data_IF_103034136978
#
_entry.id   IF_103034136978
#
_cell.length_a   1.000
_cell.length_b   1.000
_cell.length_c   1.000
_cell.angle_alpha   90.00
_cell.angle_beta   90.00
_cell.angle_gamma   90.00
#
_symmetry.space_group_name_H-M   'P 1'
#
loop_
_entity.id
_entity.type
_entity.pdbx_description
1 polymer ?
#
# COMPACT_ATOMS: atom_id res chain seq x y z
N UNK A 1 8.04 1.08 -21.56
CA UNK A 1 7.37 1.45 -20.22
C UNK A 1 8.51 1.83 -19.75
N UNK A 2 8.08 3.39 -19.30
CA UNK A 2 8.90 4.41 -18.43
C UNK A 2 9.46 3.35 -17.67
N UNK A 3 10.53 4.29 -17.14
CA UNK A 3 11.07 3.92 -15.98
C UNK A 3 10.35 4.26 -14.78
N UNK A 4 9.65 3.75 -13.44
CA UNK A 4 8.79 4.27 -12.74
C UNK A 4 9.94 4.10 -11.40
N UNK A 5 10.92 3.78 -11.17
CA UNK A 5 12.00 4.34 -10.18
C UNK A 5 11.90 5.33 -9.82
N UNK A 6 12.20 5.85 -8.26
CA UNK A 6 12.13 7.26 -7.67
C UNK A 6 14.29 7.06 -7.11
N UNK A 7 14.70 7.86 -7.75
CA UNK A 7 16.29 7.80 -7.81
C UNK A 7 16.65 8.15 -5.97
N UNK A 8 17.49 7.25 -5.90
CA UNK A 8 17.67 7.48 -4.06
C UNK A 8 16.60 7.11 -2.77
N UNK A 9 15.93 6.26 -3.42
CA UNK A 9 14.60 5.41 -2.62
C UNK A 9 15.01 4.00 -2.82
N UNK A 10 14.30 3.17 -1.65
CA UNK A 10 14.50 1.64 -2.21
C UNK A 10 13.24 1.59 -2.52
N UNK A 11 13.15 0.04 -3.44
CA UNK A 11 12.12 -0.03 -4.01
C UNK A 11 12.04 -1.80 -3.72
N UNK A 12 10.88 -2.12 -4.03
CA UNK A 12 10.62 -3.78 -3.90
C UNK A 12 9.47 -4.08 -4.55
N UNK A 13 9.42 -5.76 -4.76
CA UNK A 13 8.52 -6.28 -5.80
C UNK A 13 7.03 -7.08 -5.18
N UNK A 14 8.24 -7.39 -4.34
CA UNK A 14 7.82 -9.07 -3.15
C UNK A 14 7.54 -8.31 -1.77
N UNK A 15 7.08 -9.45 -0.74
CA UNK A 15 6.73 -8.99 0.39
C UNK A 15 8.20 -9.23 1.27
N UNK A 16 8.32 -8.89 1.65
CA UNK A 16 9.85 -8.65 2.93
C UNK A 16 9.62 -8.67 4.36
N UNK A 17 8.81 -9.66 5.00
CA UNK A 17 9.34 -11.26 4.57
C UNK A 17 8.35 -11.76 4.12
N UNK A 18 7.77 -12.77 3.62
CA UNK A 18 7.14 -13.42 2.59
C UNK A 18 5.71 -13.45 3.21
N UNK A 19 4.53 -13.73 2.46
CA UNK A 19 3.48 -13.34 3.19
C UNK A 19 2.43 -14.98 2.98
N UNK A 20 1.67 -15.01 3.74
CA UNK A 20 0.85 -16.45 3.57
C UNK A 20 -0.48 -16.22 3.02
N UNK A 21 -0.73 -15.88 1.45
CA UNK A 21 -2.25 -16.14 1.03
C UNK A 21 -3.00 -16.73 1.89
N UNK A 22 -4.26 -16.26 1.95
CA UNK A 22 -5.04 -15.15 1.39
C UNK A 22 -4.54 -13.99 2.46
N UNK A 23 -4.80 -12.92 2.07
CA UNK A 23 -4.11 -12.00 2.62
C UNK A 23 -5.82 -11.03 2.75
N UNK A 24 -6.03 -9.86 3.79
CA UNK A 24 -7.21 -8.98 3.81
C UNK A 24 -7.06 -8.08 4.78
N UNK A 25 -7.54 -6.87 4.73
CA UNK A 25 -7.42 -5.81 5.14
C UNK A 25 -8.27 -5.93 6.73
N UNK A 26 -6.97 -5.67 7.59
CA UNK A 26 -7.94 -5.82 8.67
C UNK A 26 -8.23 -4.19 9.38
N UNK A 27 -7.51 -2.96 8.94
CA UNK A 27 -7.69 -1.55 9.21
C UNK A 27 -7.62 -0.75 8.32
N UNK A 28 -7.36 0.39 8.71
CA UNK A 28 -7.02 1.92 7.40
C UNK A 28 -7.19 2.69 8.18
N UNK A 29 -6.20 3.76 7.85
CA UNK A 29 -6.43 4.95 8.45
C UNK A 29 -6.30 6.42 7.54
N UNK A 30 -6.67 8.14 7.43
CA UNK A 30 -5.77 8.61 6.74
C UNK A 30 -4.40 9.30 8.19
N UNK A 31 -3.49 9.24 7.27
CA UNK A 31 -2.07 9.38 7.66
C UNK A 31 -1.75 11.45 8.07
N UNK A 32 -1.23 11.50 8.81
CA UNK A 32 -0.93 12.87 9.19
C UNK A 32 -0.22 13.48 8.19
N UNK A 33 -0.05 14.18 7.81
CA UNK A 33 0.17 14.66 6.11
C UNK A 33 -0.22 14.64 5.08
N UNK A 34 -1.46 14.20 4.98
CA UNK A 34 -2.26 13.67 4.07
C UNK A 34 -2.26 12.35 3.20
N UNK A 35 -1.56 11.10 3.57
CA UNK A 35 -1.53 10.02 3.50
C UNK A 35 -2.50 8.98 3.33
N UNK A 36 -2.08 7.83 3.43
CA UNK A 36 -3.34 6.79 3.98
C UNK A 36 -2.81 4.83 4.00
N UNK A 37 -3.34 5.00 5.63
CA UNK A 37 -2.46 3.83 5.41
C UNK A 37 -3.59 2.43 5.25
N UNK A 38 -3.31 0.96 4.86
CA UNK A 38 -3.87 -0.50 5.35
C UNK A 38 -3.05 -1.05 6.29
N UNK A 39 -3.47 -1.35 7.03
CA UNK A 39 -3.08 -2.76 7.83
C UNK A 39 -3.25 -3.76 7.09
N UNK A 40 -2.69 -4.52 7.30
CA UNK A 40 -3.01 -5.79 6.10
C UNK A 40 -2.72 -6.98 7.00
N UNK A 41 -3.59 -7.99 7.18
CA UNK A 41 -2.86 -9.53 7.45
C UNK A 41 -3.20 -10.79 6.46
N UNK A 42 -1.90 -11.60 6.69
CA UNK A 42 -2.14 -12.56 6.01
C UNK A 42 -2.98 -13.96 6.23
N UNK A 43 -3.02 -15.06 5.99
CA UNK A 43 -3.29 -16.20 7.08
C UNK A 43 -3.32 -16.42 7.66
N UNK A 44 -2.05 -16.64 8.49
CA UNK A 44 -0.76 -16.79 9.29
C UNK A 44 -1.28 -15.90 10.23
N UNK A 45 -2.23 -14.52 10.40
CA UNK A 45 -2.62 -13.74 10.88
C UNK A 45 -1.33 -12.58 11.19
N UNK A 46 -0.19 -12.24 10.50
CA UNK A 46 0.65 -11.53 10.48
C UNK A 46 0.33 -10.33 10.31
N UNK A 47 0.85 -9.13 10.82
CA UNK A 47 -0.02 -7.91 10.59
C UNK A 47 1.35 -7.02 9.66
N UNK A 48 1.01 -6.43 8.94
CA UNK A 48 1.95 -5.64 8.38
C UNK A 48 1.39 -4.14 7.82
N UNK A 49 2.13 -3.23 7.14
CA UNK A 49 1.53 -2.01 7.13
C UNK A 49 2.19 -1.41 5.35
N UNK A 50 1.01 -1.05 4.87
CA UNK A 50 1.21 -0.62 3.51
C UNK A 50 0.36 0.59 3.68
N UNK A 51 1.21 2.16 2.67
CA UNK A 51 0.47 3.14 2.62
C UNK A 51 0.66 4.03 1.42
N UNK A 52 -0.16 4.96 1.34
CA UNK A 52 -0.01 5.51 -0.10
C UNK A 52 1.06 6.93 0.50
N UNK A 53 2.09 7.19 -0.27
CA UNK A 53 2.73 8.31 -0.47
C UNK A 53 1.96 9.47 -0.75
N UNK A 54 1.74 10.56 0.27
CA UNK A 54 1.01 11.70 0.69
C UNK A 54 1.16 12.54 -1.26
N UNK A 55 2.60 12.76 -1.46
CA UNK A 55 2.86 13.44 -2.59
C UNK A 55 2.97 12.85 -4.11
N UNK A 56 3.06 11.82 -3.79
CA UNK A 56 2.89 11.03 -5.81
C UNK A 56 2.40 10.27 -5.54
N UNK A 57 1.15 9.89 -4.55
CA UNK A 57 0.21 8.87 -3.97
C UNK A 57 0.71 7.24 -4.54
N UNK A 58 1.98 6.93 -4.38
CA UNK A 58 2.55 5.70 -5.16
C UNK A 58 2.41 4.59 -3.74
N UNK A 59 2.09 3.54 -3.84
CA UNK A 59 1.93 2.75 -2.82
C UNK A 59 3.25 2.46 -2.13
N UNK A 60 3.80 2.34 -0.91
CA UNK A 60 4.84 2.11 -0.13
C UNK A 60 4.23 0.67 1.00
N UNK A 61 5.65 0.07 1.34
CA UNK A 61 5.64 -1.08 2.37
C UNK A 61 6.14 -0.45 3.39
N UNK A 62 6.20 -0.57 5.09
CA UNK A 62 6.97 -0.12 5.49
C UNK A 62 7.04 -1.67 6.44
N UNK A 63 8.41 -1.99 7.27
CA UNK A 63 8.62 -3.36 8.11
C UNK A 63 8.14 -3.04 9.32
N UNK A 64 7.69 -1.74 9.61
CA UNK A 64 7.56 -1.05 10.98
C UNK A 64 6.05 -0.44 11.39
N UNK A 65 5.48 -0.42 12.84
CA UNK A 65 4.61 -0.13 13.20
C UNK A 65 4.67 1.52 13.18
N UNK A 66 5.58 2.03 13.01
CA UNK A 66 6.11 3.31 13.35
C UNK A 66 6.20 3.88 11.92
N UNK A 67 5.54 4.38 11.29
CA UNK A 67 5.46 5.22 10.46
C UNK A 67 6.37 6.41 10.11
N UNK A 68 6.39 7.01 11.13
CA UNK A 68 6.94 8.27 11.38
C UNK A 68 8.79 7.87 11.33
N UNK A 69 9.27 6.68 10.98
CA UNK A 69 11.12 6.52 10.83
C UNK A 69 10.93 5.98 9.35
N UNK A 70 10.89 7.22 8.56
CA UNK A 70 11.20 7.29 6.55
C UNK A 70 12.49 6.79 6.23
N UNK A 71 13.30 5.74 7.28
CA UNK A 71 14.32 5.41 6.43
C UNK A 71 14.41 3.90 6.33
N UNK A 72 12.95 3.23 6.66
CA UNK A 72 12.61 1.77 6.34
C UNK A 72 11.70 1.65 5.25
N UNK A 73 10.99 2.66 4.95
CA UNK A 73 9.77 2.67 3.54
C UNK A 73 10.15 2.44 2.82
N UNK A 74 9.70 1.32 1.90
CA UNK A 74 10.55 1.05 0.35
C UNK A 74 8.99 1.13 -1.23
N UNK A 75 9.06 2.23 -1.49
CA UNK A 75 8.28 1.86 -2.71
C UNK A 75 8.05 0.58 -3.28
N UNK A 76 6.79 0.18 -3.63
CA UNK A 76 6.77 -0.67 -4.24
C UNK A 76 6.49 -0.68 -5.67
N UNK A 77 7.34 -1.84 -6.43
CA UNK A 77 7.17 -1.95 -8.02
C UNK A 77 5.80 -1.90 -8.16
N UNK A 78 5.61 -1.02 -9.60
CA UNK A 78 4.39 -1.67 -9.96
C UNK A 78 3.61 -2.71 -10.33
N UNK A 79 4.71 -3.72 -10.99
CA UNK A 79 4.36 -5.29 -11.75
C UNK A 79 4.50 -5.94 -10.16
N UNK A 80 4.98 -5.82 -9.07
CA UNK A 80 5.12 -6.39 -8.02
C UNK A 80 3.67 -7.44 -7.70
N UNK A 81 3.78 -8.53 -7.13
CA UNK A 81 2.78 -8.80 -6.52
C UNK A 81 1.66 -8.64 -5.26
N UNK A 82 2.42 -7.61 -4.58
CA UNK A 82 2.24 -6.87 -3.47
C UNK A 82 1.36 -6.03 -3.75
N UNK A 83 1.59 -5.08 -5.06
CA UNK A 83 1.03 -3.69 -5.82
C UNK A 83 -0.43 -4.49 -6.33
N UNK A 84 -0.14 -5.92 -6.74
CA UNK A 84 -1.66 -6.16 -7.31
C UNK A 84 -2.45 -6.42 -6.46
N UNK A 85 -1.78 -7.56 -5.53
CA UNK A 85 -2.57 -7.93 -4.44
C UNK A 85 -3.23 -6.85 -3.47
N UNK A 86 -2.65 -5.39 -3.11
CA UNK A 86 -2.99 -4.72 -2.23
C UNK A 86 -4.55 -4.17 -3.31
N UNK A 87 -4.15 -3.27 -4.42
CA UNK A 87 -4.94 -2.64 -5.06
C UNK A 87 -6.22 -3.75 -5.21
N UNK A 88 -5.78 -4.81 -5.70
CA UNK A 88 -7.49 -5.45 -5.67
C UNK A 88 -8.31 -6.02 -4.53
N UNK A 89 -7.70 -5.69 -2.90
CA UNK A 89 -8.03 -5.89 -2.01
C UNK A 89 -8.82 -4.89 -1.66
N UNK A 90 -8.52 -3.79 -1.96
CA UNK A 90 -8.55 -2.32 -1.72
C UNK A 90 -9.62 -1.95 -2.17
N UNK A 91 -9.46 -2.14 -3.76
CA UNK A 91 -11.16 -2.42 -4.56
C UNK A 91 -12.19 -2.34 -4.23
N UNK A 92 -12.00 -4.22 -3.78
CA UNK A 92 -12.66 -5.19 -3.36
C UNK A 92 -14.39 -4.19 -2.08
N UNK A 93 -12.96 -3.81 -1.02
CA UNK A 93 -13.30 -3.25 0.21
C UNK A 93 -14.20 -1.90 -0.30
N UNK A 94 -13.65 -0.92 -0.97
CA UNK A 94 -14.57 0.20 -1.55
C UNK A 94 -15.98 -0.20 -1.91
N UNK A 95 -16.13 -1.21 -2.98
CA UNK A 95 -17.21 -2.44 -3.11
C UNK A 95 -18.12 -2.66 -2.47
N UNK A 96 -17.92 -2.67 -1.24
CA UNK A 96 -18.87 -3.36 0.15
C UNK A 96 -18.77 -2.99 0.40
N UNK A 97 -18.33 -1.58 1.04
CA UNK A 97 -18.13 -0.60 2.41
C UNK A 97 -19.05 0.65 1.45
N UNK A 98 -19.59 1.31 0.18
CA UNK A 98 -19.66 2.22 -0.57
C UNK A 98 -19.29 3.72 -0.40
N UNK A 99 -19.60 4.63 -0.64
CA UNK A 99 -19.30 6.11 -0.55
C UNK A 99 -18.67 6.68 0.80
N UNK A 100 -18.15 5.46 1.65
CA UNK A 100 -17.78 6.20 2.75
C UNK A 100 -16.15 6.23 2.77
N UNK A 101 -15.57 6.01 1.52
CA UNK A 101 -14.27 5.47 1.44
C UNK A 101 -14.23 6.31 0.10
N UNK A 102 -14.15 8.13 0.09
CA UNK A 102 -13.91 8.43 -1.59
C UNK A 102 -12.68 8.90 -1.22
N UNK A 103 -11.52 8.92 -0.32
CA UNK A 103 -9.71 9.35 0.33
C UNK A 103 -9.38 7.82 -0.68
N UNK A 104 -10.11 6.88 0.04
CA UNK A 104 -9.05 5.58 -0.20
C UNK A 104 -9.21 5.52 -1.99
N UNK A 105 -10.06 6.05 -2.85
CA UNK A 105 -11.02 5.76 -3.58
C UNK A 105 -9.76 6.60 -4.79
N UNK A 106 -9.51 7.69 -4.04
CA UNK A 106 -8.69 9.00 -4.85
C UNK A 106 -7.16 8.44 -4.84
N UNK A 107 -6.70 7.79 -3.61
CA UNK A 107 -5.31 7.53 -3.20
C UNK A 107 -5.17 6.11 -4.44
N UNK A 108 -5.92 5.04 -4.13
CA UNK A 108 -5.69 4.18 -5.19
C UNK A 108 -5.94 4.47 -6.44
N UNK A 109 -6.97 5.42 -6.92
CA UNK A 109 -7.04 6.00 -8.72
C UNK A 109 -5.16 6.72 -8.72
N UNK A 110 -4.83 7.41 -7.71
CA UNK A 110 -3.58 7.89 -8.27
C UNK A 110 -2.65 7.02 -8.39
N UNK A 111 -2.44 5.57 -7.01
CA UNK A 111 -1.48 4.65 -7.22
C UNK A 111 -1.49 3.89 -8.53
N UNK A 112 -2.71 3.54 -9.66
CA UNK A 112 -2.84 3.23 -10.62
C UNK A 112 -2.34 4.10 -12.03
N UNK A 113 -1.79 5.57 -11.74
CA UNK A 113 -1.07 6.48 -12.80
C UNK A 113 0.05 5.33 -13.07
N UNK A 114 0.83 4.62 -11.64
CA UNK A 114 2.27 4.42 -11.59
C UNK A 114 2.64 3.19 -12.20
N UNK A 115 1.20 2.21 -12.22
CA UNK A 115 0.92 0.88 -13.10
C UNK A 115 1.25 0.85 -14.88
#
# INVERSE_FOLDING_TARGET
MADSSIPGFREIADWPPPVVRPLRIASHGAIRGGGYELEMKDAAEQRFNVFFDSCLGRLCYSSGYEWEKDEDAAFVTPDGEIARDVLSLADNWICDEGERHLRLKEVITTARHWM
#
